data_IF_570151213325
#
_entry.id   IF_570151213325
#
_cell.length_a   1.000
_cell.length_b   1.000
_cell.length_c   1.000
_cell.angle_alpha   90.00
_cell.angle_beta   90.00
_cell.angle_gamma   90.00
#
_symmetry.space_group_name_H-M   'P 1'
#
loop_
_entity.id
_entity.type
_entity.pdbx_description
1 polymer ?
#
# COMPACT_ATOMS: atom_id res chain seq x y z
N UNK A 1 26.25 9.38 10.38
CA UNK A 1 25.25 8.94 10.25
C UNK A 1 24.57 9.85 11.49
N UNK A 2 24.65 11.53 10.68
CA UNK A 2 24.62 12.52 11.67
C UNK A 2 24.57 13.79 10.68
N UNK A 3 23.31 14.52 10.91
CA UNK A 3 23.16 15.78 9.73
C UNK A 3 22.32 15.47 8.73
N UNK A 4 21.21 15.41 8.94
CA UNK A 4 20.26 15.71 7.86
C UNK A 4 18.92 15.90 8.32
N UNK A 5 18.28 16.03 9.93
CA UNK A 5 17.69 16.86 10.26
C UNK A 5 17.52 18.32 10.60
N UNK A 6 17.40 19.70 10.25
CA UNK A 6 17.44 20.56 10.61
C UNK A 6 18.02 21.69 9.04
N UNK A 7 17.52 21.95 8.12
CA UNK A 7 17.14 22.99 7.35
C UNK A 7 16.13 22.86 6.46
N UNK A 8 15.04 23.54 6.33
CA UNK A 8 14.05 24.02 4.91
C UNK A 8 13.14 24.20 5.99
N UNK A 9 12.99 25.32 6.71
CA UNK A 9 12.20 25.94 7.18
C UNK A 9 12.60 27.81 6.59
N UNK A 10 11.46 28.27 5.88
CA UNK A 10 11.92 29.49 5.58
C UNK A 10 12.16 30.07 4.09
N UNK A 11 11.71 29.73 3.18
CA UNK A 11 11.02 31.11 2.26
C UNK A 11 9.96 30.60 1.35
N UNK A 12 8.84 30.94 1.39
CA UNK A 12 7.71 30.54 0.64
C UNK A 12 6.85 31.81 1.46
N UNK A 13 7.08 33.10 2.17
CA UNK A 13 6.19 34.12 2.13
C UNK A 13 6.62 34.49 0.55
N UNK A 14 5.24 35.55 0.08
CA UNK A 14 5.14 36.22 -1.30
C UNK A 14 4.83 35.35 -2.46
N UNK A 15 4.38 35.01 -2.73
CA UNK A 15 3.22 35.11 -4.39
C UNK A 15 1.92 34.26 -4.39
N UNK A 16 1.21 35.15 -3.38
CA UNK A 16 -0.65 35.11 -3.11
C UNK A 16 -0.69 36.96 -4.44
N UNK A 17 -2.14 36.70 -5.01
CA UNK A 17 -2.22 37.90 -5.90
C UNK A 17 -2.16 38.42 -7.21
N UNK A 18 -2.86 37.74 -8.50
CA UNK A 18 -3.30 38.65 -9.47
C UNK A 18 -4.19 37.57 -9.71
N UNK A 19 -5.80 37.85 -9.83
CA UNK A 19 -6.53 37.91 -10.92
C UNK A 19 -7.88 36.46 -10.55
N UNK A 20 -8.94 37.15 -10.73
CA UNK A 20 -10.03 36.12 -10.95
C UNK A 20 -10.44 35.23 -12.14
N UNK A 21 -10.33 34.07 -12.19
CA UNK A 21 -11.13 33.60 -13.56
C UNK A 21 -12.12 32.70 -12.55
N UNK A 22 -13.20 33.06 -13.75
CA UNK A 22 -14.24 32.80 -13.49
C UNK A 22 -14.81 31.38 -14.39
N UNK A 23 -16.00 30.67 -13.74
CA UNK A 23 -15.71 29.19 -14.39
C UNK A 23 -17.00 29.11 -15.31
N UNK A 24 -16.71 28.60 -17.00
CA UNK A 24 -17.24 28.25 -17.49
C UNK A 24 -16.47 28.26 -18.81
N UNK A 25 -16.35 26.94 -19.38
CA UNK A 25 -16.53 26.17 -20.88
C UNK A 25 -15.56 24.96 -21.45
N UNK A 26 -16.31 24.58 -21.79
CA UNK A 26 -15.59 23.23 -22.62
C UNK A 26 -15.09 21.67 -21.76
N UNK A 27 -14.94 20.65 -22.50
CA UNK A 27 -15.58 20.26 -23.36
C UNK A 27 -15.95 19.02 -23.29
N UNK A 28 -16.82 18.27 -24.11
CA UNK A 28 -17.53 17.08 -24.38
C UNK A 28 -16.63 15.98 -24.52
N UNK A 29 -15.65 15.34 -24.07
CA UNK A 29 -14.91 13.80 -24.47
C UNK A 29 -14.92 13.30 -23.68
N UNK A 30 -15.25 12.14 -23.33
CA UNK A 30 -15.13 11.19 -22.74
C UNK A 30 -16.42 10.14 -22.24
N UNK A 31 -16.91 9.93 -23.31
CA UNK A 31 -18.06 8.88 -23.54
C UNK A 31 -18.30 7.99 -25.01
N UNK A 32 -16.58 7.76 -25.28
CA UNK A 32 -16.85 7.11 -26.54
C UNK A 32 -15.86 5.79 -26.62
N UNK A 33 -15.28 5.38 -24.81
CA UNK A 33 -14.24 4.42 -24.31
C UNK A 33 -15.34 3.35 -23.82
N UNK A 34 -16.35 3.73 -23.08
CA UNK A 34 -17.48 2.54 -22.27
C UNK A 34 -18.54 2.21 -22.71
N UNK A 35 -18.79 2.79 -24.38
CA UNK A 35 -19.61 1.98 -25.07
C UNK A 35 -19.00 0.63 -26.19
N UNK A 36 -17.75 0.52 -26.11
CA UNK A 36 -16.79 -0.35 -26.60
C UNK A 36 -16.80 -1.67 -25.86
N UNK A 37 -16.74 -1.40 -24.74
CA UNK A 37 -16.91 -2.85 -23.57
C UNK A 37 -17.94 -3.31 -22.85
N UNK A 38 -19.40 -2.72 -23.29
CA UNK A 38 -20.49 -3.23 -22.97
C UNK A 38 -20.85 -4.11 -24.36
N UNK A 39 -20.47 -3.93 -26.05
CA UNK A 39 -20.90 -4.98 -26.84
C UNK A 39 -20.11 -6.29 -26.72
N UNK A 40 -19.04 -6.38 -25.70
CA UNK A 40 -18.02 -7.55 -25.87
C UNK A 40 -18.80 -8.71 -24.74
N UNK A 41 -19.71 -8.45 -24.12
CA UNK A 41 -19.72 -9.64 -22.55
C UNK A 41 -21.02 -10.33 -22.57
N UNK A 42 -21.98 -10.45 -24.16
CA UNK A 42 -23.38 -10.83 -24.15
C UNK A 42 -22.75 -11.14 -25.27
N UNK A 43 -22.71 -12.74 -25.63
CA UNK A 43 -22.43 -13.44 -26.96
C UNK A 43 -23.40 -14.61 -26.99
N UNK A 44 -24.10 -14.74 -27.91
CA UNK A 44 -25.40 -15.18 -28.00
C UNK A 44 -25.07 -16.72 -28.13
N UNK A 45 -25.23 -17.77 -27.56
CA UNK A 45 -24.76 -19.56 -27.55
C UNK A 45 -24.76 -20.24 -28.94
N UNK A 46 -25.32 -19.45 -29.98
CA UNK A 46 -26.10 -20.34 -31.22
C UNK A 46 -25.74 -19.23 -32.60
N UNK A 47 -24.28 -18.10 -32.58
CA UNK A 47 -23.75 -18.30 -33.82
C UNK A 47 -22.47 -18.64 -34.23
N UNK A 48 -23.05 -19.72 -35.37
CA UNK A 48 -21.54 -20.64 -35.77
C UNK A 48 -21.49 -19.18 -36.80
N UNK A 49 -20.17 -18.45 -36.55
CA UNK A 49 -19.25 -17.84 -37.71
C UNK A 49 -18.12 -17.95 -37.18
N UNK A 50 -17.00 -18.85 -38.00
CA UNK A 50 -16.08 -19.30 -38.19
C UNK A 50 -15.12 -17.88 -38.00
N UNK A 51 -14.86 -17.49 -37.04
CA UNK A 51 -13.51 -16.96 -36.80
C UNK A 51 -12.79 -17.45 -35.89
N UNK A 52 -11.33 -17.76 -36.24
CA UNK A 52 -10.50 -18.87 -35.39
C UNK A 52 -9.83 -17.79 -33.97
N UNK A 53 -10.64 -17.86 -32.70
CA UNK A 53 -10.10 -17.60 -31.80
C UNK A 53 -8.75 -18.39 -31.21
N UNK A 54 -7.59 -17.92 -31.65
CA UNK A 54 -6.71 -18.60 -31.62
C UNK A 54 -5.67 -17.91 -29.99
N UNK A 55 -6.10 -16.60 -29.94
CA UNK A 55 -5.52 -16.10 -28.85
C UNK A 55 -5.32 -17.04 -27.38
N UNK A 56 -6.43 -17.58 -26.98
CA UNK A 56 -5.93 -18.11 -25.43
C UNK A 56 -5.14 -19.45 -25.38
N UNK A 57 -5.28 -19.77 -26.59
CA UNK A 57 -4.29 -20.90 -26.90
C UNK A 57 -3.12 -21.16 -26.64
N UNK A 58 -2.81 -19.92 -26.98
CA UNK A 58 -1.40 -19.68 -27.10
C UNK A 58 -0.42 -19.31 -25.77
N UNK A 59 -1.25 -18.48 -24.93
CA UNK A 59 -0.91 -18.86 -23.45
C UNK A 59 -0.73 -19.77 -22.99
N UNK A 60 -1.79 -20.44 -22.92
CA UNK A 60 -1.25 -21.75 -21.83
C UNK A 60 -0.04 -22.95 -22.70
N UNK A 61 -0.20 -22.91 -24.12
CA UNK A 61 1.32 -23.14 -24.53
C UNK A 61 2.13 -23.18 -24.03
N UNK A 62 2.30 -21.73 -24.34
CA UNK A 62 3.61 -21.40 -23.23
C UNK A 62 3.99 -21.34 -21.83
N UNK A 63 2.62 -21.58 -21.37
CA UNK A 63 3.32 -22.20 -20.08
C UNK A 63 3.61 -23.72 -19.78
N UNK A 64 3.54 -24.42 -20.65
CA UNK A 64 4.07 -26.16 -20.61
C UNK A 64 5.42 -25.86 -21.28
N UNK A 65 5.65 -24.95 -22.10
CA UNK A 65 7.49 -25.16 -22.89
C UNK A 65 8.38 -24.08 -22.08
N UNK A 66 7.95 -23.57 -20.94
CA UNK A 66 8.30 -23.01 -19.70
C UNK A 66 8.87 -21.75 -20.00
N UNK A 67 8.18 -21.03 -20.83
CA UNK A 67 8.72 -19.82 -22.05
C UNK A 67 8.40 -18.81 -21.30
N UNK A 68 7.64 -18.94 -20.13
CA UNK A 68 7.22 -17.57 -19.33
C UNK A 68 7.20 -17.62 -17.63
N UNK A 69 8.25 -17.56 -17.27
CA UNK A 69 8.69 -17.56 -15.74
C UNK A 69 7.77 -16.31 -15.16
N UNK A 70 6.55 -16.39 -13.87
CA UNK A 70 6.18 -15.40 -13.43
C UNK A 70 6.93 -14.63 -12.87
N UNK A 71 6.94 -13.21 -13.32
CA UNK A 71 8.24 -12.49 -12.81
C UNK A 71 7.88 -12.20 -11.49
N UNK A 72 8.24 -12.39 -10.58
CA UNK A 72 8.23 -11.76 -9.20
C UNK A 72 8.16 -10.74 -9.04
N UNK A 73 6.79 -10.34 -8.56
CA UNK A 73 6.58 -8.40 -8.30
C UNK A 73 7.90 -8.21 -7.33
N UNK A 74 9.02 -7.87 -7.78
CA UNK A 74 9.98 -7.15 -6.95
C UNK A 74 8.45 -5.96 -6.15
N UNK A 75 8.23 -6.07 -5.04
CA UNK A 75 7.46 -4.77 -4.45
C UNK A 75 8.94 -3.65 -3.79
N UNK A 76 8.64 -3.21 -4.70
CA UNK A 76 10.00 -1.39 -4.18
C UNK A 76 9.31 -0.79 -3.14
N UNK A 77 9.75 -0.46 -1.88
CA UNK A 77 9.07 0.12 -1.29
C UNK A 77 8.32 1.68 -1.34
N UNK A 78 9.02 2.26 -2.84
CA UNK A 78 7.94 3.32 -3.30
C UNK A 78 6.68 3.12 -3.33
N UNK A 79 6.59 1.93 -3.94
CA UNK A 79 5.13 1.59 -4.39
C UNK A 79 4.14 1.03 -3.51
N UNK A 80 4.67 1.38 -2.10
CA UNK A 80 4.07 0.87 -0.81
C UNK A 80 4.09 2.12 0.13
N UNK A 81 4.24 3.50 -0.56
CA UNK A 81 3.80 4.82 0.11
C UNK A 81 2.53 4.97 -0.13
N UNK A 82 2.13 5.29 1.41
CA UNK A 82 0.16 5.95 1.01
C UNK A 82 0.55 7.97 1.21
N UNK A 83 -0.44 8.12 0.75
CA UNK A 83 -0.09 10.00 1.04
C UNK A 83 -1.74 10.05 1.02
N UNK A 84 -2.36 11.71 1.70
CA UNK A 84 -3.36 12.14 1.44
C UNK A 84 -3.57 13.63 1.22
N UNK A 85 -4.38 13.75 0.24
CA UNK A 85 -3.62 14.88 -0.77
C UNK A 85 -4.39 16.18 0.01
N UNK A 86 -3.86 17.12 -0.54
CA UNK A 86 -3.92 18.30 0.51
C UNK A 86 -5.46 19.23 1.02
N UNK A 87 -6.69 18.74 0.47
CA UNK A 87 -7.91 19.01 0.36
C UNK A 87 -8.65 17.88 0.25
N UNK A 88 -7.75 16.60 0.41
CA UNK A 88 -8.94 15.05 0.24
C UNK A 88 -9.35 14.89 1.71
N UNK A 89 -10.10 13.45 1.70
CA UNK A 89 -10.88 13.19 2.74
C UNK A 89 -10.96 11.04 2.40
N UNK A 90 -9.62 10.93 1.69
CA UNK A 90 -9.14 9.28 1.53
C UNK A 90 -7.99 9.57 1.61
N UNK A 91 -7.21 7.77 1.59
CA UNK A 91 -5.98 7.61 1.24
C UNK A 91 -5.44 7.27 -0.07
N UNK A 92 -4.58 7.26 -0.77
CA UNK A 92 -3.89 6.51 -2.24
C UNK A 92 -2.77 6.11 -1.75
N UNK A 93 -2.38 5.19 -2.95
CA UNK A 93 -1.26 4.47 -2.79
C UNK A 93 -0.25 5.31 -3.68
N UNK A 94 0.61 6.05 -3.61
CA UNK A 94 1.96 7.78 -3.97
C UNK A 94 2.21 6.86 -5.39
N UNK A 95 2.34 6.12 -5.66
CA UNK A 95 2.64 5.52 -7.07
C UNK A 95 1.47 5.24 -8.08
N UNK A 96 0.59 4.42 -7.58
CA UNK A 96 -0.41 3.95 -8.64
C UNK A 96 -1.91 5.40 -8.52
N UNK A 97 -1.80 5.88 -7.71
CA UNK A 97 -3.39 6.84 -7.23
C UNK A 97 -4.34 6.20 -6.93
N UNK A 98 -3.90 4.55 -6.66
CA UNK A 98 -5.14 3.48 -6.58
C UNK A 98 -6.06 4.35 -4.71
N UNK A 99 -7.40 4.56 -4.71
CA UNK A 99 -7.53 4.34 -3.08
C UNK A 99 -7.05 3.42 -2.20
N UNK A 100 -6.68 3.35 -1.22
CA UNK A 100 -6.23 3.01 0.07
C UNK A 100 -7.07 2.36 1.49
N UNK A 101 -7.65 1.45 1.04
CA UNK A 101 -8.91 1.89 1.96
C UNK A 101 -8.12 1.00 3.47
N UNK A 102 -7.85 1.70 4.41
CA UNK A 102 -7.39 1.83 5.63
C UNK A 102 -8.44 0.90 6.49
N UNK A 103 -8.20 -0.79 6.59
CA UNK A 103 -8.45 -1.76 7.26
C UNK A 103 -7.70 -2.58 8.39
N UNK A 104 -7.52 -1.67 9.71
CA UNK A 104 -6.71 -2.29 10.68
C UNK A 104 -6.81 -2.54 11.86
N UNK A 105 -6.19 -3.67 12.06
CA UNK A 105 -6.11 -4.21 13.34
C UNK A 105 -5.20 -4.08 14.44
N UNK A 106 -5.82 -3.71 15.78
CA UNK A 106 -5.27 -3.02 17.42
C UNK A 106 -4.00 -4.76 17.66
N UNK A 107 -3.05 -4.82 17.25
CA UNK A 107 -2.06 -5.20 18.16
C UNK A 107 -0.94 -4.61 19.34
N UNK A 108 -1.11 -4.00 20.49
CA UNK A 108 -0.38 -2.87 20.96
C UNK A 108 1.09 -3.58 21.64
N UNK A 109 0.54 -4.68 22.14
CA UNK A 109 2.27 -5.84 22.64
C UNK A 109 2.80 -6.55 21.70
N UNK A 110 2.21 -6.76 20.08
CA UNK A 110 3.01 -7.62 19.42
C UNK A 110 4.58 -7.67 19.17
N UNK A 111 5.46 -6.51 19.44
CA UNK A 111 6.51 -6.53 19.26
C UNK A 111 7.60 -7.34 20.28
N UNK A 112 6.40 -7.28 21.53
CA UNK A 112 8.02 -7.66 23.06
C UNK A 112 7.35 -8.34 24.03
N UNK A 113 5.64 -8.67 23.43
CA UNK A 113 4.83 -10.30 23.80
C UNK A 113 4.90 -11.35 23.30
N UNK A 114 5.31 -11.38 22.20
CA UNK A 114 5.10 -12.62 21.23
C UNK A 114 6.45 -13.21 20.93
N UNK A 115 6.68 -14.36 20.49
CA UNK A 115 7.82 -14.80 19.89
C UNK A 115 7.74 -14.98 18.43
N UNK A 116 8.69 -15.23 17.50
CA UNK A 116 8.50 -14.84 16.52
C UNK A 116 8.11 -15.84 15.44
N UNK A 117 6.97 -17.20 15.79
CA UNK A 117 6.33 -17.69 15.10
C UNK A 117 4.94 -17.40 15.56
N UNK A 118 4.40 -17.12 17.05
CA UNK A 118 3.20 -16.35 17.27
C UNK A 118 3.00 -14.98 16.50
N UNK A 119 4.29 -14.43 15.96
CA UNK A 119 3.85 -13.17 15.50
C UNK A 119 3.58 -13.30 13.54
N UNK A 120 3.80 -14.34 13.36
CA UNK A 120 4.36 -14.86 11.74
C UNK A 120 2.86 -15.39 11.86
N UNK A 121 2.08 -16.21 12.84
CA UNK A 121 1.01 -16.90 12.97
C UNK A 121 -0.44 -15.69 12.75
N UNK A 122 -0.21 -14.57 14.31
CA UNK A 122 -1.05 -13.58 13.73
C UNK A 122 -0.96 -12.61 12.60
N UNK A 123 0.18 -12.31 11.88
CA UNK A 123 0.35 -11.56 10.73
C UNK A 123 -0.47 -12.22 9.62
N UNK A 124 -0.38 -13.62 9.39
CA UNK A 124 -1.19 -14.41 8.32
C UNK A 124 -2.43 -14.78 8.38
N UNK A 125 -2.70 -14.66 9.74
CA UNK A 125 -4.77 -14.94 10.00
C UNK A 125 -4.88 -13.55 9.99
N UNK A 126 -4.36 -12.51 9.94
CA UNK A 126 -4.79 -10.97 9.74
C UNK A 126 -4.92 -10.98 8.20
N UNK A 127 -3.76 -11.36 7.39
CA UNK A 127 -3.81 -11.25 5.99
C UNK A 127 -4.75 -12.19 5.10
N UNK A 128 -4.95 -12.76 5.90
CA UNK A 128 -6.17 -13.93 5.31
C UNK A 128 -7.51 -13.33 5.65
N UNK A 129 -7.76 -12.48 6.60
CA UNK A 129 -9.20 -11.70 6.96
C UNK A 129 -8.72 -10.86 6.06
N UNK A 130 -8.05 -9.85 5.35
CA UNK A 130 -8.01 -9.48 4.28
C UNK A 130 -8.04 -7.24 5.70
N UNK A 131 -7.08 -7.61 6.48
CA UNK A 131 -5.98 -6.24 6.88
C UNK A 131 -5.27 -6.15 6.59
N UNK A 132 -4.90 -4.93 6.76
CA UNK A 132 -3.73 -4.29 5.34
C UNK A 132 -3.06 -3.10 6.71
N UNK A 133 -3.33 -3.27 8.05
CA UNK A 133 -2.28 -2.35 8.74
C UNK A 133 -2.61 -3.07 10.20
N UNK A 134 -2.00 -3.06 10.58
CA UNK A 134 -1.09 -3.41 12.10
C UNK A 134 -0.64 -2.21 12.95
N UNK A 135 -1.68 -1.64 13.84
CA UNK A 135 -1.11 -0.73 15.13
C UNK A 135 -0.74 -1.59 16.10
N UNK A 136 0.78 -1.24 16.37
CA UNK A 136 1.63 -1.48 17.45
C UNK A 136 2.43 -0.79 18.14
N UNK A 137 3.03 -0.49 19.06
CA UNK A 137 3.88 -0.03 20.09
C UNK A 137 5.29 -0.43 20.04
N UNK A 138 6.39 0.07 19.84
CA UNK A 138 8.01 -0.61 19.93
C UNK A 138 7.66 -0.73 21.40
N UNK A 139 7.53 0.27 21.69
CA UNK A 139 7.72 0.22 23.81
C UNK A 139 6.67 -0.33 24.57
N UNK A 140 7.02 -1.34 25.51
CA UNK A 140 5.34 -1.46 26.36
C UNK A 140 4.88 0.04 26.70
N UNK A 141 3.24 0.54 27.28
CA UNK A 141 2.89 1.34 27.90
C UNK A 141 2.69 0.28 29.39
N UNK A 142 3.38 -0.52 29.44
CA UNK A 142 3.63 -0.90 31.34
C UNK A 142 5.04 -1.27 31.11
N UNK A 143 5.33 -0.37 31.68
CA UNK A 143 7.27 -0.79 32.36
C UNK A 143 8.04 -0.85 31.60
N UNK A 144 8.05 -0.24 30.28
CA UNK A 144 8.30 -0.15 29.15
C UNK A 144 10.28 -0.29 28.96
N UNK A 145 10.33 0.23 30.01
CA UNK A 145 12.01 0.66 30.28
C UNK A 145 12.52 -0.73 30.76
N UNK A 146 11.72 -1.19 31.63
CA UNK A 146 12.18 -2.90 32.76
C UNK A 146 11.91 -4.12 32.88
N UNK A 147 10.77 -3.97 31.73
CA UNK A 147 9.97 -5.16 31.43
C UNK A 147 10.69 -5.57 30.44
N UNK A 148 11.05 -7.31 30.18
CA UNK A 148 11.88 -8.13 29.23
C UNK A 148 10.86 -8.40 28.06
N UNK A 149 11.07 -8.31 26.71
CA UNK A 149 10.43 -8.94 26.04
C UNK A 149 10.30 -10.17 25.90
N UNK A 150 10.29 -11.30 24.99
CA UNK A 150 9.57 -12.48 25.41
C UNK A 150 11.04 -13.15 25.23
N UNK A 151 12.20 -12.67 24.93
CA UNK A 151 13.41 -13.24 24.24
C UNK A 151 14.09 -12.87 26.15
N UNK A 152 13.59 -11.82 26.64
CA UNK A 152 14.82 -11.86 28.09
C UNK A 152 15.25 -10.49 27.69
N UNK A 153 15.15 -9.52 26.55
CA UNK A 153 16.02 -8.62 26.05
C UNK A 153 15.12 -6.97 26.79
N UNK A 154 16.09 -6.33 27.68
CA UNK A 154 15.53 -4.78 28.04
C UNK A 154 15.70 -4.11 26.36
N UNK A 155 14.98 -3.47 25.79
CA UNK A 155 14.62 -2.49 24.78
C UNK A 155 15.45 -1.27 24.77
N UNK A 156 16.08 -0.51 26.50
CA UNK A 156 16.94 0.18 26.61
C UNK A 156 18.25 -0.51 27.46
N UNK A 157 19.07 0.26 27.29
CA UNK A 157 20.35 -0.27 28.19
C UNK A 157 20.25 0.55 29.53
N UNK A 158 20.72 0.21 30.83
CA UNK A 158 20.47 0.60 32.26
C UNK A 158 18.97 1.38 32.37
N UNK A 159 18.15 1.02 31.42
CA UNK A 159 16.88 1.99 31.41
C UNK A 159 16.73 3.63 31.25
N UNK A 160 18.04 3.85 30.81
CA UNK A 160 17.90 5.26 29.75
C UNK A 160 17.22 5.47 28.00
N UNK A 161 16.28 5.83 28.34
CA UNK A 161 15.71 5.98 26.69
C UNK A 161 16.44 6.89 25.74
N UNK A 162 17.69 7.33 26.26
CA UNK A 162 18.59 7.59 25.18
C UNK A 162 19.53 6.84 24.51
N UNK A 163 19.07 5.35 25.38
CA UNK A 163 20.26 4.30 24.87
C UNK A 163 19.22 3.23 24.57
N UNK A 164 18.85 2.78 23.11
CA UNK A 164 18.44 2.03 23.03
C UNK A 164 19.07 0.57 22.76
N UNK A 165 18.95 -0.86 23.05
CA UNK A 165 19.48 -2.02 23.22
C UNK A 165 19.58 -2.31 21.57
N UNK A 166 21.05 -2.75 21.18
CA UNK A 166 20.72 -3.10 19.90
C UNK A 166 21.01 -4.84 19.70
#
# INVERSE_FOLDING_TARGET
MKERIFKLTKLQRDFCCHGPCNPRESNNRSISFLKLLWSAYFQDPNSTKHTMKVLPAIAAAAYLTGLVSPSAIELSWHNLTITAPQYGRYLLRTESEEPFFWKADTAWELTHRLNKTSIDFYLKTRAEKGYNVVLSVVISAYNGTTRLNFYGDLPFNNSDTTQPNE
#
